data_IF_530427062700
#
_entry.id   IF_530427062700
#
_cell.length_a   1.000
_cell.length_b   1.000
_cell.length_c   1.000
_cell.angle_alpha   90.00
_cell.angle_beta   90.00
_cell.angle_gamma   90.00
#
_symmetry.space_group_name_H-M   'P 1'
#
loop_
_entity.id
_entity.type
_entity.pdbx_description
1 polymer ?
#
# COMPACT_ATOMS: atom_id res chain seq x y z
N UNK A 1 23.30 -21.22 17.42
CA UNK A 1 22.35 -21.51 17.34
C UNK A 1 22.28 -21.98 19.36
N UNK A 2 23.25 -22.09 20.49
CA UNK A 2 23.14 -21.31 21.66
C UNK A 2 22.29 -20.32 22.20
N UNK A 3 22.99 -19.38 21.49
CA UNK A 3 21.90 -18.40 22.16
C UNK A 3 20.52 -17.74 21.84
N UNK A 4 20.24 -18.56 20.81
CA UNK A 4 18.05 -18.43 20.69
C UNK A 4 17.84 -19.13 22.16
N UNK A 5 17.97 -20.13 22.94
CA UNK A 5 17.46 -21.02 23.72
C UNK A 5 17.36 -20.13 24.76
N UNK A 6 18.28 -19.45 25.08
CA UNK A 6 18.88 -18.91 26.30
C UNK A 6 17.57 -17.46 25.83
N UNK A 7 17.29 -16.89 25.27
CA UNK A 7 16.64 -15.62 25.35
C UNK A 7 15.09 -16.32 25.50
N UNK A 8 14.16 -17.53 25.14
CA UNK A 8 12.96 -17.92 25.42
C UNK A 8 12.99 -18.50 26.72
N UNK A 9 13.79 -19.10 27.56
CA UNK A 9 13.47 -19.40 28.73
C UNK A 9 13.27 -18.72 29.68
N UNK A 10 13.57 -17.65 29.64
CA UNK A 10 13.14 -16.66 30.54
C UNK A 10 11.94 -15.61 30.65
N UNK A 11 11.63 -15.68 29.49
CA UNK A 11 10.23 -15.27 28.82
C UNK A 11 8.84 -15.76 29.80
N UNK A 12 7.80 -14.88 30.30
CA UNK A 12 6.91 -15.41 31.08
C UNK A 12 5.63 -16.39 29.85
N UNK A 13 5.14 -17.36 29.69
CA UNK A 13 4.60 -18.29 29.10
C UNK A 13 3.67 -17.43 27.84
N UNK A 14 2.84 -16.67 28.42
CA UNK A 14 2.01 -15.42 27.60
C UNK A 14 2.82 -14.36 26.46
N UNK A 15 4.10 -14.33 27.21
CA UNK A 15 5.14 -13.62 26.34
C UNK A 15 5.62 -14.30 25.11
N UNK A 16 5.75 -15.11 25.38
CA UNK A 16 6.17 -16.71 24.58
C UNK A 16 5.03 -17.32 23.44
N UNK A 17 3.69 -16.77 23.59
CA UNK A 17 2.99 -17.03 23.13
C UNK A 17 3.11 -15.90 21.98
N UNK A 18 2.68 -14.92 22.54
CA UNK A 18 2.74 -13.30 21.62
C UNK A 18 3.44 -13.14 20.76
N UNK A 19 5.11 -13.92 20.99
CA UNK A 19 5.90 -13.43 20.02
C UNK A 19 5.73 -14.86 18.81
N UNK A 20 5.13 -16.03 19.12
CA UNK A 20 4.98 -17.21 18.26
C UNK A 20 4.00 -16.57 17.52
N UNK A 21 2.96 -16.10 17.78
CA UNK A 21 1.32 -15.51 17.39
C UNK A 21 2.06 -14.48 16.27
N UNK A 22 2.41 -13.43 16.92
CA UNK A 22 3.37 -12.20 15.85
C UNK A 22 4.40 -12.66 15.15
N UNK A 23 5.21 -13.99 15.09
CA UNK A 23 5.84 -14.86 14.26
C UNK A 23 5.24 -15.21 13.07
N UNK A 24 4.70 -16.19 13.38
CA UNK A 24 3.65 -16.67 12.70
C UNK A 24 2.61 -15.78 11.35
N UNK A 25 2.10 -14.80 12.11
CA UNK A 25 1.55 -13.97 11.60
C UNK A 25 2.00 -13.11 10.20
N UNK A 26 3.60 -12.57 10.41
CA UNK A 26 4.49 -12.35 10.25
C UNK A 26 5.04 -13.26 8.54
N UNK A 27 4.84 -14.28 8.90
CA UNK A 27 5.21 -15.38 7.76
C UNK A 27 3.49 -15.75 6.98
N UNK A 28 2.74 -15.67 7.45
CA UNK A 28 1.20 -15.85 7.06
C UNK A 28 0.87 -14.58 6.19
N UNK A 29 1.18 -13.34 6.71
CA UNK A 29 1.05 -12.08 5.73
C UNK A 29 1.71 -12.02 4.39
N UNK A 30 2.76 -13.00 4.08
CA UNK A 30 3.19 -13.13 3.01
C UNK A 30 2.68 -13.51 1.76
N UNK A 31 2.00 -14.56 1.96
CA UNK A 31 0.71 -15.10 0.73
C UNK A 31 -0.43 -14.74 1.07
N UNK A 32 -0.65 -14.04 2.15
CA UNK A 32 -2.11 -13.53 2.27
C UNK A 32 -1.42 -12.19 1.19
N UNK A 33 -0.91 -11.09 1.68
CA UNK A 33 -0.62 -10.04 0.71
C UNK A 33 -0.69 -10.32 -0.95
N UNK A 34 -0.08 -11.58 -1.30
CA UNK A 34 0.11 -11.54 -2.30
C UNK A 34 -1.35 -12.19 -3.11
N UNK A 35 -1.79 -12.46 -1.97
CA UNK A 35 -3.40 -12.95 -2.57
C UNK A 35 -4.03 -11.91 -3.04
N UNK A 36 -3.89 -11.24 -1.82
CA UNK A 36 -4.64 -9.62 -2.03
C UNK A 36 -4.22 -8.44 -3.21
N UNK A 37 -2.85 -8.87 -3.34
CA UNK A 37 -2.86 -8.15 -4.65
C UNK A 37 -3.11 -8.90 -5.69
N UNK A 38 -3.16 -10.03 -6.04
CA UNK A 38 -3.85 -10.70 -6.77
C UNK A 38 -5.16 -10.68 -7.30
N UNK A 39 -5.95 -10.23 -6.23
CA UNK A 39 -7.15 -10.16 -6.46
C UNK A 39 -7.01 -8.34 -6.70
N UNK A 40 -6.76 -7.71 -6.28
CA UNK A 40 -6.38 -6.43 -6.63
C UNK A 40 -5.96 -5.85 -8.11
N UNK A 41 -5.02 -6.78 -8.75
CA UNK A 41 -4.13 -7.13 -9.87
C UNK A 41 -6.04 -7.32 -11.18
N UNK A 42 -6.40 -8.59 -10.43
CA UNK A 42 -7.63 -8.80 -11.63
C UNK A 42 -8.90 -7.88 -11.69
N UNK A 43 -9.05 -7.03 -10.28
CA UNK A 43 -9.72 -5.87 -10.33
C UNK A 43 -9.39 -4.79 -11.01
N UNK A 44 -8.54 -4.16 -11.02
CA UNK A 44 -8.34 -3.34 -12.29
C UNK A 44 -7.80 -3.85 -13.23
N UNK A 45 -7.84 -4.92 -13.56
CA UNK A 45 -8.04 -5.49 -15.27
C UNK A 45 -9.62 -5.94 -15.73
N UNK A 46 -10.54 -5.91 -14.44
CA UNK A 46 -12.07 -5.73 -15.38
C UNK A 46 -12.32 -4.78 -14.83
N UNK A 47 -11.72 -3.83 -14.41
CA UNK A 47 -12.54 -2.37 -14.09
C UNK A 47 -11.30 -1.24 -14.75
N UNK A 48 -10.87 -1.69 -15.76
CA UNK A 48 -10.28 -0.65 -16.95
C UNK A 48 -10.87 0.30 -17.48
N UNK A 49 -11.77 0.08 -17.82
CA UNK A 49 -12.78 1.04 -18.22
C UNK A 49 -13.43 2.02 -17.35
N UNK A 50 -13.35 1.27 -15.81
CA UNK A 50 -13.63 2.46 -14.30
C UNK A 50 -13.32 4.04 -14.57
N UNK A 51 -13.71 4.95 -14.03
CA UNK A 51 -12.73 5.79 -13.08
C UNK A 51 -11.83 5.35 -12.78
N UNK A 52 -10.62 6.06 -12.07
CA UNK A 52 -9.47 6.43 -11.49
C UNK A 52 -9.95 5.89 -10.18
N UNK A 53 -10.94 7.13 -10.22
CA UNK A 53 -11.29 7.29 -8.23
C UNK A 53 -11.99 5.56 -8.03
N UNK A 54 -13.00 4.70 -8.56
CA UNK A 54 -13.27 3.10 -8.45
C UNK A 54 -11.76 2.30 -8.31
N UNK A 55 -10.94 2.73 -8.81
CA UNK A 55 -9.78 1.84 -8.99
C UNK A 55 -8.89 2.14 -7.68
N UNK A 56 -8.77 3.72 -7.21
CA UNK A 56 -8.10 3.92 -5.82
C UNK A 56 -8.71 3.72 -4.91
N UNK A 57 -10.34 3.35 -4.78
CA UNK A 57 -11.18 3.11 -3.91
C UNK A 57 -11.03 1.42 -3.66
N UNK A 58 -10.74 0.56 -4.65
CA UNK A 58 -10.61 -0.68 -4.15
C UNK A 58 -8.75 -0.83 -4.22
N UNK A 59 -8.24 0.03 -4.36
CA UNK A 59 -6.48 0.13 -3.92
C UNK A 59 -6.65 0.41 -2.02
N UNK A 60 -7.41 1.58 -2.13
CA UNK A 60 -6.82 1.93 -0.32
C UNK A 60 -8.12 0.28 0.44
N UNK A 61 -8.87 0.06 -0.11
CA UNK A 61 -9.72 -1.12 0.73
C UNK A 61 -8.58 -2.25 0.74
N UNK A 62 -8.09 -2.48 -0.34
CA UNK A 62 -6.75 -3.60 -0.43
C UNK A 62 -5.69 -3.56 0.48
N UNK A 63 -5.40 -2.02 0.92
CA UNK A 63 -4.18 -1.55 1.69
C UNK A 63 -4.74 -1.83 3.26
N UNK A 64 -5.91 -1.87 3.25
CA UNK A 64 -6.72 -2.31 4.51
C UNK A 64 -7.23 -3.15 4.88
N UNK A 65 -6.74 -4.36 4.28
CA UNK A 65 -6.80 -5.86 4.04
C UNK A 65 -5.18 -6.34 4.30
N UNK A 66 -4.90 -5.77 3.85
CA UNK A 66 -3.31 -6.16 4.42
C UNK A 66 -3.48 -5.93 5.34
N UNK A 67 -3.45 -4.61 6.27
CA UNK A 67 -3.13 -4.61 7.58
C UNK A 67 -3.83 -5.52 8.48
N UNK A 68 -5.36 -5.49 8.36
CA UNK A 68 -5.92 -6.47 9.28
C UNK A 68 -5.77 -7.83 8.99
N UNK A 69 -5.21 -8.20 7.98
CA UNK A 69 -5.58 -9.60 7.82
C UNK A 69 -4.33 -10.53 8.89
N UNK A 70 -3.07 -9.79 8.49
CA UNK A 70 -2.14 -10.15 9.84
C UNK A 70 -2.91 -10.23 11.37
N UNK A 71 -3.04 -9.16 11.57
CA UNK A 71 -3.80 -8.59 12.62
C UNK A 71 -4.48 -9.59 13.06
N UNK A 72 -5.46 -10.06 12.23
CA UNK A 72 -6.78 -10.99 12.46
C UNK A 72 -5.87 -12.65 12.74
N UNK A 73 -5.16 -12.84 12.32
CA UNK A 73 -4.02 -14.18 12.32
C UNK A 73 -3.87 -13.99 13.03
N UNK A 74 -2.81 -13.21 14.21
CA UNK A 74 -2.11 -12.82 15.02
C UNK A 74 -3.49 -13.13 16.57
N UNK A 75 -4.68 -12.53 16.09
CA UNK A 75 -5.38 -12.87 17.05
C UNK A 75 -6.28 -14.08 17.63
N UNK A 76 -6.44 -14.43 15.96
CA UNK A 76 -7.00 -16.27 16.09
C UNK A 76 -6.18 -17.13 16.98
N UNK A 77 -4.70 -17.03 15.98
CA UNK A 77 -3.66 -17.94 17.00
C UNK A 77 -3.61 -17.71 18.24
N UNK A 78 -3.72 -16.32 18.30
CA UNK A 78 -3.11 -16.90 20.00
C UNK A 78 -4.56 -17.36 21.07
N UNK A 79 -5.89 -16.91 20.57
CA UNK A 79 -6.67 -17.73 20.89
C UNK A 79 -7.09 -19.10 20.85
N UNK A 80 -6.84 -19.91 19.71
CA UNK A 80 -6.79 -21.68 19.75
C UNK A 80 -5.51 -22.22 20.48
N UNK A 81 -6.02 -23.04 21.51
CA UNK A 81 -5.47 -23.11 22.53
C UNK A 81 -4.68 -24.66 21.48
N UNK A 82 -3.17 -24.48 21.96
CA UNK A 82 -1.95 -25.62 21.11
C UNK A 82 -2.59 -26.68 20.90
N UNK A 83 -3.59 -27.36 21.94
CA UNK A 83 -4.15 -28.24 21.87
C UNK A 83 -4.98 -28.67 20.85
N UNK A 84 -5.73 -27.89 19.94
CA UNK A 84 -6.55 -28.47 19.03
C UNK A 84 -6.32 -28.53 17.86
N UNK A 85 -4.76 -28.28 17.40
CA UNK A 85 -4.27 -29.17 16.33
C UNK A 85 -3.42 -30.13 16.09
N UNK A 86 -2.53 -30.64 17.21
CA UNK A 86 -1.83 -31.48 17.75
C UNK A 86 -3.28 -32.58 18.37
N UNK A 87 -4.08 -32.19 18.90
CA UNK A 87 -5.09 -33.20 19.07
C UNK A 87 -5.94 -33.81 17.82
N UNK A 88 -6.09 -32.93 16.71
CA UNK A 88 -6.40 -32.80 15.13
C UNK A 88 -5.61 -34.10 14.04
N UNK A 89 -4.08 -33.93 14.90
CA UNK A 89 -2.93 -34.29 13.83
C UNK A 89 -3.15 -35.79 14.61
N UNK A 90 -2.94 -35.94 15.58
CA UNK A 90 -3.00 -36.78 16.88
C UNK A 90 -3.87 -38.39 16.21
N UNK A 91 -5.31 -37.21 16.03
CA UNK A 91 -6.86 -38.31 15.79
C UNK A 91 -6.54 -38.40 14.41
N UNK A 92 -6.35 -37.97 13.44
CA UNK A 92 -6.01 -38.32 12.17
C UNK A 92 -4.96 -39.43 11.56
N UNK A 93 -3.53 -39.68 12.71
CA UNK A 93 -2.71 -40.10 12.72
C UNK A 93 -3.35 -41.72 13.20
N UNK A 94 -3.99 -41.56 14.35
CA UNK A 94 -4.48 -42.48 15.08
C UNK A 94 -5.57 -43.44 14.07
N UNK A 95 -6.42 -42.56 13.72
CA UNK A 95 -7.43 -42.74 12.57
C UNK A 95 -6.70 -43.94 11.16
N UNK A 96 -5.79 -43.35 10.85
CA UNK A 96 -4.53 -43.98 9.72
C UNK A 96 -4.02 -44.92 10.53
N UNK A 97 -3.46 -45.38 11.50
CA UNK A 97 -3.14 -46.66 12.28
C UNK A 97 -3.82 -47.50 12.68
N UNK A 98 -5.40 -47.23 12.80
CA UNK A 98 -6.37 -47.98 13.02
C UNK A 98 -6.56 -48.46 11.99
N UNK A 99 -6.62 -47.72 10.70
CA UNK A 99 -7.24 -48.33 9.37
C UNK A 99 -6.05 -49.26 8.47
N UNK A 100 -4.98 -49.31 8.95
CA UNK A 100 -3.84 -49.47 8.62
C UNK A 100 -3.79 -50.99 9.34
N UNK A 101 -3.99 -51.27 10.80
CA UNK A 101 -3.92 -52.19 11.72
C UNK A 101 -5.30 -53.56 11.50
N UNK A 102 -6.22 -52.81 11.23
CA UNK A 102 -7.83 -53.29 10.70
C UNK A 102 -7.89 -53.96 9.58
N UNK A 103 -7.15 -53.52 8.55
CA UNK A 103 -6.95 -53.85 6.93
C UNK A 103 -6.02 -55.40 7.55
N UNK A 104 -5.08 -55.40 8.50
CA UNK A 104 -3.90 -56.34 8.60
C UNK A 104 -4.74 -57.67 9.16
N UNK A 105 -5.90 -57.88 9.65
CA UNK A 105 -6.41 -58.91 9.74
C UNK A 105 -7.64 -60.08 9.34
N UNK A 106 -7.83 -59.56 8.02
CA UNK A 106 -8.36 -60.31 6.98
C UNK A 106 -7.28 -60.99 6.19
N UNK A 107 -7.84 -62.74 6.04
CA UNK A 107 -6.73 -63.62 5.40
C UNK A 107 -7.15 -63.23 4.25
N UNK A 108 -6.64 -62.25 3.33
CA UNK A 108 -6.05 -62.60 2.31
C UNK A 108 -5.58 -63.30 1.23
N UNK A 109 -5.85 -64.27 1.83
CA UNK A 109 -4.59 -65.56 1.07
C UNK A 109 -5.21 -64.48 -1.14
N UNK A 110 -3.88 -64.39 -1.32
CA UNK A 110 -4.40 -64.23 -3.14
C UNK A 110 -4.02 -63.24 -3.76
N UNK A 111 -3.38 -62.08 -3.38
CA UNK A 111 -3.39 -60.90 -3.91
C UNK A 111 -1.48 -60.15 -3.90
N UNK A 112 -1.27 -60.27 -4.89
CA UNK A 112 -0.08 -59.89 -5.55
C UNK A 112 0.80 -58.69 -4.84
N UNK A 113 2.12 -58.73 -4.43
CA UNK A 113 3.05 -58.39 -4.41
C UNK A 113 3.63 -57.18 -4.66
N UNK A 114 2.68 -56.89 -5.55
CA UNK A 114 2.90 -55.19 -6.55
C UNK A 114 1.98 -54.46 -5.39
N UNK A 115 0.62 -54.99 -4.68
CA UNK A 115 -0.15 -54.43 -4.14
C UNK A 115 0.45 -53.75 -2.52
N UNK A 116 1.58 -54.60 -2.24
CA UNK A 116 1.81 -54.08 -0.90
C UNK A 116 2.70 -53.32 -0.56
N UNK A 117 3.61 -53.48 -1.79
CA UNK A 117 5.23 -53.00 -2.09
C UNK A 117 4.75 -51.28 -2.44
N UNK A 118 3.56 -50.98 -3.33
CA UNK A 118 2.63 -49.81 -3.19
C UNK A 118 2.05 -49.04 -2.34
N UNK A 119 1.94 -50.01 -1.63
CA UNK A 119 1.91 -49.40 0.01
C UNK A 119 2.30 -49.44 1.17
N UNK A 120 3.09 -49.94 0.94
CA UNK A 120 4.73 -49.33 2.16
C UNK A 120 5.44 -47.95 1.34
N UNK A 121 5.70 -47.98 0.22
CA UNK A 121 6.28 -47.25 -0.78
C UNK A 121 5.25 -45.90 -0.14
N UNK A 122 3.61 -45.43 -0.26
CA UNK A 122 3.13 -44.55 0.05
C UNK A 122 2.99 -44.81 1.16
N UNK A 123 3.36 -45.73 2.32
CA UNK A 123 3.30 -45.13 4.09
C UNK A 123 4.95 -44.60 4.74
N UNK A 124 5.83 -45.10 4.08
CA UNK A 124 7.14 -44.63 3.56
C UNK A 124 7.24 -42.61 3.09
N UNK A 125 6.68 -42.79 2.04
CA UNK A 125 6.41 -41.50 1.59
C UNK A 125 5.81 -39.99 2.44
N UNK A 126 4.60 -40.84 3.05
CA UNK A 126 4.09 -40.02 4.38
C UNK A 126 4.76 -40.52 5.32
N UNK A 127 5.48 -41.02 5.92
CA UNK A 127 6.12 -40.86 6.94
C UNK A 127 7.47 -39.50 6.95
N UNK A 128 7.91 -39.77 5.47
CA UNK A 128 9.03 -39.17 5.36
C UNK A 128 8.36 -37.30 5.31
N UNK A 129 7.60 -37.20 4.64
CA UNK A 129 6.99 -35.88 4.59
C UNK A 129 6.61 -35.90 6.12
N UNK A 130 5.79 -36.47 6.79
CA UNK A 130 5.76 -35.95 8.34
C UNK A 130 6.83 -35.29 8.91
N UNK A 131 7.79 -36.11 8.93
CA UNK A 131 9.48 -35.78 9.29
C UNK A 131 10.06 -34.60 8.84
N UNK A 132 9.23 -34.31 7.54
CA UNK A 132 10.48 -33.24 6.91
C UNK A 132 9.56 -31.86 7.37
N UNK A 133 8.11 -32.23 7.63
CA UNK A 133 7.49 -30.96 7.72
C UNK A 133 7.72 -30.59 9.61
N UNK A 134 7.81 -31.75 10.78
CA UNK A 134 7.94 -31.71 11.78
C UNK A 134 9.66 -30.67 11.73
N UNK A 135 10.58 -31.14 11.55
CA UNK A 135 11.88 -30.64 11.25
C UNK A 135 11.54 -29.11 10.97
N UNK A 136 10.68 -29.06 9.15
CA UNK A 136 10.75 -27.73 9.18
C UNK A 136 10.23 -26.61 10.11
N UNK A 137 8.99 -26.96 10.84
CA UNK A 137 7.86 -26.16 12.03
C UNK A 137 8.75 -26.05 13.17
N UNK A 138 9.55 -27.09 13.66
CA UNK A 138 10.66 -26.97 14.83
C UNK A 138 12.04 -25.64 14.39
N UNK A 139 12.78 -25.59 13.10
CA UNK A 139 13.28 -25.09 12.52
C UNK A 139 12.71 -23.61 12.47
N UNK A 140 11.59 -23.33 12.39
CA UNK A 140 11.18 -22.29 11.68
C UNK A 140 10.33 -21.22 13.05
N UNK A 141 10.44 -22.27 14.09
CA UNK A 141 9.72 -21.73 15.69
C UNK A 141 10.85 -21.46 16.02
N UNK A 142 11.95 -21.76 16.09
CA UNK A 142 13.13 -21.13 16.67
C UNK A 142 13.73 -19.90 16.09
N UNK A 143 13.19 -19.71 14.99
CA UNK A 143 13.65 -18.46 14.30
C UNK A 143 12.45 -17.37 14.40
N UNK A 144 11.49 -17.78 14.63
CA UNK A 144 9.61 -16.47 14.95
C UNK A 144 10.77 -15.82 15.85
N UNK A 145 11.45 -15.63 17.17
CA UNK A 145 11.64 -14.35 17.88
C UNK A 145 12.50 -13.90 17.43
N UNK A 146 14.17 -14.04 16.55
CA UNK A 146 14.90 -13.62 15.62
C UNK A 146 13.82 -12.55 14.52
N UNK A 147 12.91 -13.22 13.94
CA UNK A 147 12.19 -12.53 12.70
C UNK A 147 11.39 -11.68 13.17
N UNK A 148 11.00 -11.56 14.59
CA UNK A 148 10.19 -10.50 15.45
C UNK A 148 11.19 -9.55 15.61
N UNK A 149 12.12 -9.64 16.25
CA UNK A 149 13.51 -8.81 16.60
C UNK A 149 13.45 -7.81 15.35
N UNK A 150 13.91 -8.57 14.46
CA UNK A 150 14.03 -7.73 12.85
C UNK A 150 13.35 -7.50 12.74
N UNK A 151 11.98 -7.49 12.31
CA UNK A 151 10.37 -6.56 12.09
C UNK A 151 10.43 -5.53 13.12
N UNK A 152 10.27 -5.87 14.62
CA UNK A 152 10.39 -4.42 15.10
C UNK A 152 11.41 -3.93 14.80
N UNK A 153 12.68 -3.86 14.87
CA UNK A 153 13.97 -3.10 14.66
C UNK A 153 13.87 -1.83 13.42
N UNK A 154 13.28 -2.83 12.04
CA UNK A 154 12.92 -2.06 10.71
C UNK A 154 11.38 -1.27 11.16
N UNK A 155 10.46 -1.64 11.91
CA UNK A 155 9.57 -0.75 12.18
C UNK A 155 9.77 0.78 12.71
N UNK A 156 10.83 0.43 14.06
CA UNK A 156 11.58 1.41 14.64
C UNK A 156 11.90 2.32 13.86
N UNK A 157 13.13 1.97 12.79
CA UNK A 157 13.58 2.77 11.48
C UNK A 157 12.79 3.45 11.13
N UNK A 158 11.71 2.99 10.56
CA UNK A 158 10.63 3.71 9.61
C UNK A 158 9.44 4.74 10.45
N UNK A 159 9.82 4.18 11.61
CA UNK A 159 8.67 5.39 12.26
C UNK A 159 9.72 6.66 12.42
N UNK A 160 11.33 6.32 12.97
CA UNK A 160 12.23 7.55 12.94
C UNK A 160 12.29 8.03 11.96
N UNK A 161 12.09 7.91 10.78
CA UNK A 161 12.10 8.82 9.20
C UNK A 161 10.36 9.39 9.45
N UNK A 162 9.96 8.71 9.84
CA UNK A 162 8.29 9.11 9.88
C UNK A 162 8.21 10.31 10.81
N UNK A 163 8.67 10.43 12.07
CA UNK A 163 8.93 11.53 12.57
C UNK A 163 10.35 12.34 12.08
N UNK A 164 11.56 12.31 11.40
CA UNK A 164 11.63 13.12 10.90
C UNK A 164 11.13 14.21 9.46
N UNK A 165 10.26 13.54 8.95
CA UNK A 165 9.01 13.68 8.25
C UNK A 165 8.25 14.78 8.70
N UNK A 166 7.93 14.48 9.86
CA UNK A 166 6.76 15.08 10.49
C UNK A 166 7.13 16.31 10.97
N UNK A 167 8.64 16.33 11.76
CA UNK A 167 9.44 17.51 11.55
C UNK A 167 9.58 18.45 10.88
N UNK A 168 9.82 18.15 9.88
CA UNK A 168 9.71 18.44 8.26
C UNK A 168 8.57 19.88 7.78
N UNK A 169 7.40 18.69 7.98
CA UNK A 169 6.26 19.59 7.86
C UNK A 169 6.06 20.31 8.63
N UNK A 170 6.65 20.48 9.90
CA UNK A 170 5.99 21.33 10.98
C UNK A 170 6.80 22.74 10.78
N UNK A 171 8.14 22.20 10.14
CA UNK A 171 9.35 23.01 9.99
C UNK A 171 8.34 24.11 8.39
N UNK A 172 8.18 23.38 7.15
CA UNK A 172 7.51 23.90 6.57
C UNK A 172 6.28 25.20 6.82
N UNK A 173 5.38 24.49 7.49
CA UNK A 173 4.15 25.16 7.85
C UNK A 173 4.70 26.08 8.97
N UNK A 174 5.71 26.32 9.21
CA UNK A 174 6.26 27.84 10.17
C UNK A 174 6.86 28.58 9.06
N UNK A 175 7.60 28.16 8.38
CA UNK A 175 8.00 28.77 7.14
C UNK A 175 7.46 29.87 6.26
N UNK A 176 6.15 29.43 6.42
CA UNK A 176 4.66 29.59 5.43
C UNK A 176 4.69 31.19 5.25
N UNK A 177 5.09 31.84 4.70
CA UNK A 177 4.60 33.47 4.71
C UNK A 177 3.19 33.48 3.62
N UNK A 178 2.19 34.13 3.74
CA UNK A 178 1.07 34.44 2.96
C UNK A 178 1.49 35.20 1.84
N UNK A 179 -0.05 34.89 0.82
CA UNK A 179 0.24 35.09 -0.51
C UNK A 179 -0.62 36.56 -0.61
N UNK A 180 -0.24 37.37 -1.73
CA UNK A 180 -1.44 38.14 -1.96
C UNK A 180 -2.92 37.64 -2.40
N UNK A 181 -3.86 38.99 -1.81
CA UNK A 181 -4.55 38.82 -1.60
C UNK A 181 -5.88 37.98 -3.22
N UNK A 182 -5.12 38.39 -4.45
CA UNK A 182 -5.42 37.97 -5.89
C UNK A 182 -5.51 36.25 -5.57
N UNK A 183 -4.35 35.58 -5.34
CA UNK A 183 -4.38 34.47 -5.19
C UNK A 183 -5.56 33.50 -3.86
N UNK A 184 -5.57 34.05 -3.25
CA UNK A 184 -7.07 33.80 -2.31
C UNK A 184 -8.06 34.04 -2.91
N UNK A 185 -8.35 34.89 -3.67
CA UNK A 185 -9.40 35.33 -4.70
C UNK A 185 -9.16 34.00 -5.47
N UNK A 186 -8.60 33.29 -6.20
CA UNK A 186 -8.60 32.70 -7.58
C UNK A 186 -9.24 31.14 -6.46
N UNK A 187 -8.03 30.41 -5.41
CA UNK A 187 -8.24 29.88 -4.66
C UNK A 187 -9.87 29.44 -3.88
N UNK A 188 -10.58 30.60 -3.43
CA UNK A 188 -12.29 30.51 -3.40
C UNK A 188 -12.73 30.40 -4.42
N UNK A 189 -12.39 30.99 -5.44
CA UNK A 189 -13.37 30.67 -6.75
C UNK A 189 -12.83 28.79 -7.39
N UNK A 190 -12.28 28.59 -7.23
CA UNK A 190 -11.54 27.08 -7.60
C UNK A 190 -12.02 26.51 -6.67
N UNK A 191 -12.44 26.76 -5.26
CA UNK A 191 -12.79 25.65 -4.02
C UNK A 191 -14.30 26.06 -4.21
N UNK A 192 -14.98 26.69 -4.25
CA UNK A 192 -16.63 26.86 -5.33
C UNK A 192 -16.76 25.94 -6.34
N UNK A 193 -15.75 25.75 -7.36
CA UNK A 193 -16.12 25.03 -8.59
C UNK A 193 -16.16 23.61 -8.28
N UNK A 194 -14.89 23.11 -7.42
CA UNK A 194 -14.51 21.56 -6.74
C UNK A 194 -15.36 21.28 -5.91
N UNK A 195 -16.41 22.22 -5.14
CA UNK A 195 -17.26 22.10 -3.67
C UNK A 195 -16.38 21.57 -2.86
N UNK A 196 -15.76 21.88 -2.22
CA UNK A 196 -14.45 21.85 -1.39
C UNK A 196 -14.97 22.84 -0.19
N UNK A 197 -15.67 21.55 0.63
CA UNK A 197 -15.96 22.56 2.00
C UNK A 197 -15.32 22.54 3.27
N UNK A 198 -14.16 22.16 3.08
CA UNK A 198 -13.30 22.45 4.22
C UNK A 198 -12.65 24.19 3.43
N UNK A 199 -12.01 24.64 4.96
CA UNK A 199 -11.14 26.15 5.04
C UNK A 199 -9.79 25.25 4.62
N UNK A 200 -9.34 25.57 3.37
CA UNK A 200 -8.03 25.97 2.80
C UNK A 200 -7.63 26.89 2.82
N UNK A 201 -6.13 26.68 3.29
CA UNK A 201 -5.17 28.08 3.25
C UNK A 201 -4.67 28.35 1.98
N UNK A 202 -3.75 29.07 1.30
CA UNK A 202 -2.76 29.11 -0.02
C UNK A 202 -1.58 30.11 1.19
N UNK A 203 0.05 29.17 1.34
CA UNK A 203 0.85 30.08 1.03
C UNK A 203 1.91 29.80 0.23
N UNK A 204 2.99 30.59 0.13
CA UNK A 204 4.03 30.88 0.01
C UNK A 204 4.92 30.04 0.61
N UNK A 205 5.99 29.13 -0.22
CA UNK A 205 7.03 28.95 0.29
C UNK A 205 8.42 28.65 -0.22
N UNK A 206 9.65 28.80 0.23
CA UNK A 206 10.89 28.41 -0.62
C UNK A 206 11.25 27.41 -0.31
N UNK A 207 11.11 26.95 0.62
CA UNK A 207 11.45 25.36 0.90
C UNK A 207 10.88 24.00 -0.12
N UNK A 208 9.84 24.60 -0.59
CA UNK A 208 8.99 23.23 -1.28
C UNK A 208 9.36 23.54 -3.07
N UNK A 209 9.57 22.93 -3.52
CA UNK A 209 9.33 22.58 -5.12
C UNK A 209 8.41 22.42 -5.96
N UNK A 210 7.24 21.87 -5.58
CA UNK A 210 6.50 22.30 -6.42
C UNK A 210 5.11 22.17 -5.11
N UNK A 211 4.01 22.66 -5.91
CA UNK A 211 2.80 22.87 -4.79
C UNK A 211 2.62 21.44 -4.22
N UNK A 212 2.10 22.04 -2.55
CA UNK A 212 2.02 20.56 -1.94
C UNK A 212 0.85 21.20 -1.08
N UNK A 213 0.15 20.49 -0.69
CA UNK A 213 -1.45 20.27 0.46
C UNK A 213 -0.27 19.44 1.75
N UNK A 214 -0.29 20.37 2.85
CA UNK A 214 0.01 19.83 3.82
C UNK A 214 -0.24 20.18 5.23
N UNK A 215 -1.12 18.52 6.04
CA UNK A 215 -2.00 19.26 7.35
C UNK A 215 -3.45 18.39 6.89
N UNK A 216 -3.92 17.80 7.56
CA UNK A 216 -4.96 16.93 7.59
C UNK A 216 -6.19 17.69 8.03
N UNK A 217 -6.29 18.36 9.39
CA UNK A 217 -7.24 18.88 9.90
C UNK A 217 -7.75 20.50 9.15
N UNK A 218 -6.73 21.28 9.22
CA UNK A 218 -6.56 22.58 8.51
C UNK A 218 -5.55 22.24 7.59
N UNK A 219 -6.00 22.26 6.53
CA UNK A 219 -5.33 21.65 4.89
C UNK A 219 -4.82 22.90 4.62
N UNK A 220 -3.48 23.21 4.14
CA UNK A 220 -2.71 24.06 4.04
C UNK A 220 -2.20 24.15 2.45
N UNK A 221 -2.39 24.63 1.64
CA UNK A 221 -1.49 24.64 -0.01
C UNK A 221 0.09 25.49 0.23
N UNK A 222 1.24 24.72 0.04
CA UNK A 222 2.20 25.48 -0.14
C UNK A 222 2.85 25.69 -1.47
N UNK A 223 2.52 26.81 -1.92
CA UNK A 223 2.92 27.19 -3.50
C UNK A 223 4.96 27.35 -3.57
N UNK A 224 5.73 27.26 -4.17
CA UNK A 224 6.76 27.87 -4.54
C UNK A 224 6.71 29.19 -4.92
N UNK A 225 7.59 30.05 -4.62
CA UNK A 225 7.42 31.50 -5.06
C UNK A 225 7.38 31.65 -6.61
N UNK A 226 8.24 31.18 -7.71
CA UNK A 226 8.76 30.47 -8.59
C UNK A 226 7.46 30.32 -9.62
N UNK A 227 6.33 29.52 -9.05
CA UNK A 227 5.24 28.66 -9.75
C UNK A 227 4.21 29.76 -9.67
N UNK A 228 4.39 30.43 -8.65
CA UNK A 228 3.21 31.81 -8.09
C UNK A 228 3.63 33.15 -9.57
N UNK A 229 5.13 32.98 -9.67
CA UNK A 229 5.70 34.18 -10.95
C UNK A 229 5.22 33.68 -12.25
N UNK A 230 5.97 31.85 -12.42
CA UNK A 230 6.04 31.78 -13.77
C UNK A 230 4.72 31.14 -14.27
N UNK A 231 3.91 31.23 -13.81
CA UNK A 231 2.69 30.27 -14.38
C UNK A 231 1.48 31.46 -14.64
N UNK A 232 1.19 30.74 -15.93
CA UNK A 232 0.25 32.29 -16.05
C UNK A 232 -1.40 31.79 -15.19
N UNK A 233 -2.08 32.72 -15.02
CA UNK A 233 -3.13 32.47 -14.11
C UNK A 233 -3.85 31.49 -14.17
N UNK A 234 -4.41 31.19 -15.78
CA UNK A 234 -5.13 29.93 -15.62
C UNK A 234 -4.32 28.60 -15.70
N UNK A 235 -3.44 28.51 -15.91
CA UNK A 235 -2.58 27.52 -15.43
C UNK A 235 -2.51 27.14 -13.82
N UNK A 236 -2.24 27.93 -13.23
CA UNK A 236 -2.11 28.32 -12.23
C UNK A 236 -3.40 27.89 -11.25
N UNK A 237 -4.21 28.15 -11.75
CA UNK A 237 -5.83 27.76 -11.46
C UNK A 237 -5.92 26.37 -11.56
N UNK A 238 -5.87 25.56 -12.71
CA UNK A 238 -5.39 24.60 -13.06
C UNK A 238 -4.57 23.59 -12.36
N UNK A 239 -3.47 24.28 -11.29
CA UNK A 239 -2.38 23.70 -10.68
C UNK A 239 -3.30 23.23 -8.94
N UNK A 240 -4.02 24.50 -8.94
CA UNK A 240 -4.47 24.29 -7.32
C UNK A 240 -6.06 23.83 -7.70
N UNK A 241 -7.04 23.71 -8.82
CA UNK A 241 -7.61 22.70 -9.00
C UNK A 241 -7.26 21.51 -8.70
N UNK A 242 -6.00 20.86 -9.54
CA UNK A 242 -5.38 19.65 -8.95
C UNK A 242 -5.27 19.25 -6.85
N UNK A 243 -4.62 20.55 -6.63
CA UNK A 243 -3.87 20.54 -5.29
C UNK A 243 -6.07 20.12 -3.73
N UNK A 244 -6.37 21.12 -4.67
CA UNK A 244 -7.82 21.50 -3.75
C UNK A 244 -9.08 19.65 -4.28
N UNK A 245 -8.01 18.73 -5.24
CA UNK A 245 -8.80 17.42 -5.75
C UNK A 245 -8.25 16.53 -4.49
N UNK A 246 -6.84 16.59 -4.09
CA UNK A 246 -6.19 16.15 -3.21
C UNK A 246 -7.65 16.32 -1.37
N UNK A 247 -8.07 17.59 -1.00
CA UNK A 247 -8.03 18.18 -0.04
C UNK A 247 -9.74 17.40 -0.20
N UNK A 248 -10.22 18.06 -1.23
CA UNK A 248 -11.53 17.50 -1.51
C UNK A 248 -12.10 15.64 -0.99
N UNK A 249 -11.10 14.41 -1.80
CA UNK A 249 -11.33 13.43 -1.26
C UNK A 249 -11.05 12.63 -0.60
N UNK A 250 -9.85 13.76 0.37
CA UNK A 250 -9.55 13.26 1.75
C UNK A 250 -8.35 12.85 1.94
N UNK A 251 -7.74 12.66 0.49
CA UNK A 251 -6.65 12.10 0.57
C UNK A 251 -4.92 11.46 1.29
N UNK A 252 -5.16 12.69 2.81
CA UNK A 252 -4.82 12.67 3.66
C UNK A 252 -4.52 11.22 4.18
N UNK A 253 -5.90 10.63 4.48
CA UNK A 253 -6.22 9.58 4.96
C UNK A 253 -5.80 8.16 4.43
N UNK A 254 -6.11 7.95 3.27
CA UNK A 254 -5.17 7.54 2.19
C UNK A 254 -3.88 6.66 2.60
N UNK A 255 -3.24 8.06 2.58
CA UNK A 255 -1.62 8.39 3.01
C UNK A 255 -1.30 7.58 3.92
N UNK A 256 -2.24 8.37 5.02
CA UNK A 256 -1.49 7.60 6.65
C UNK A 256 -2.09 6.12 6.17
N UNK A 257 -3.07 5.76 6.07
CA UNK A 257 -3.00 3.99 5.41
C UNK A 257 -1.92 3.73 4.70
N UNK A 258 -1.41 4.53 3.46
CA UNK A 258 -0.14 3.95 2.96
C UNK A 258 1.31 3.65 3.91
N UNK A 259 0.94 5.13 4.56
CA UNK A 259 2.14 5.25 5.78
C UNK A 259 2.42 3.89 6.73
N UNK A 260 1.10 3.49 6.97
CA UNK A 260 0.75 2.41 8.06
C UNK A 260 1.16 1.32 7.39
N UNK A 261 0.67 0.30 6.19
CA UNK A 261 1.16 -0.07 5.37
C UNK A 261 2.71 -0.51 4.85
N UNK A 262 3.24 0.48 4.72
CA UNK A 262 4.64 0.51 4.35
C UNK A 262 5.56 0.73 5.57
N UNK A 263 5.38 0.87 6.85
CA UNK A 263 5.66 1.04 7.81
C UNK A 263 6.01 -0.71 8.67
N UNK A 264 4.67 -1.18 8.76
CA UNK A 264 4.35 -2.39 9.49
C UNK A 264 4.83 -3.35 8.01
N UNK A 265 4.77 -3.40 7.19
CA UNK A 265 4.59 -4.83 6.08
C UNK A 265 5.60 -4.14 5.28
N UNK A 266 7.23 -3.49 5.75
CA UNK A 266 8.19 -2.99 5.22
C UNK A 266 8.86 -3.77 4.44
N UNK A 267 8.90 -4.91 4.79
CA UNK A 267 9.60 -6.52 4.06
C UNK A 267 8.59 -6.96 2.69
N UNK A 268 7.15 -6.57 2.66
CA UNK A 268 6.15 -7.21 1.78
C UNK A 268 6.21 -6.33 0.66
N UNK A 269 6.56 -7.31 -0.65
CA UNK A 269 6.83 -6.73 -1.96
C UNK A 269 5.45 -6.20 -2.59
N UNK A 270 4.45 -7.05 -1.94
CA UNK A 270 2.88 -6.57 -2.46
C UNK A 270 2.09 -5.68 -1.75
N UNK A 271 2.64 -4.93 -0.66
CA UNK A 271 2.39 -4.19 0.10
C UNK A 271 3.29 -2.63 -0.66
N UNK A 272 4.58 -2.83 -0.93
CA UNK A 272 4.78 -1.88 -2.01
C UNK A 272 4.37 -1.61 -3.62
N UNK A 273 4.11 -2.85 -4.05
CA UNK A 273 3.14 -2.61 -4.98
C UNK A 273 1.84 -2.22 -5.35
N UNK A 274 1.36 -2.36 -4.16
CA UNK A 274 0.01 -1.77 -4.06
C UNK A 274 -0.21 -0.26 -3.25
N UNK A 275 1.13 0.08 -2.90
CA UNK A 275 1.01 1.50 -2.51
C UNK A 275 1.35 2.29 -3.45
N UNK A 276 2.74 1.79 -4.59
CA UNK A 276 3.01 2.79 -5.60
C UNK A 276 1.38 2.86 -6.87
N UNK A 277 0.99 1.23 -6.85
CA UNK A 277 -0.64 1.57 -7.67
C UNK A 277 -1.70 2.67 -7.02
N UNK A 278 -2.10 2.68 -5.72
CA UNK A 278 -2.76 3.32 -5.35
C UNK A 278 -2.40 4.76 -5.30
N UNK A 279 -1.09 4.95 -5.32
CA UNK A 279 -0.70 6.05 -5.38
C UNK A 279 -1.07 6.90 -6.95
N UNK A 280 -0.43 5.91 -7.98
CA UNK A 280 -0.71 6.47 -9.41
C UNK A 280 -2.36 6.90 -9.62
N UNK A 281 -3.08 6.08 -8.94
CA UNK A 281 -4.51 6.20 -9.50
C UNK A 281 -5.01 7.27 -8.59
N UNK A 282 -4.58 7.64 -7.27
CA UNK A 282 -5.22 8.92 -6.89
C UNK A 282 -4.53 9.88 -7.59
N UNK A 283 -3.39 10.33 -8.36
CA UNK A 283 -2.95 11.17 -9.28
C UNK A 283 -3.59 11.47 -10.39
N UNK A 284 -4.34 10.50 -11.12
CA UNK A 284 -4.97 9.63 -11.95
C UNK A 284 -6.53 10.81 -11.65
N UNK A 285 -6.72 10.26 -10.66
CA UNK A 285 -8.28 10.97 -10.09
C UNK A 285 -7.89 12.38 -10.01
N UNK A 286 -6.98 12.55 -9.47
CA UNK A 286 -6.93 14.57 -9.40
C UNK A 286 -7.02 15.46 -10.32
N UNK A 287 -5.95 14.61 -11.48
CA UNK A 287 -5.87 15.17 -12.93
C UNK A 287 -7.02 14.92 -13.32
N UNK A 288 -7.99 14.62 -13.18
CA UNK A 288 -9.42 14.09 -14.06
C UNK A 288 -10.51 15.23 -13.56
N UNK A 289 -10.30 15.05 -12.18
CA UNK A 289 -10.99 16.12 -11.26
C UNK A 289 -10.31 17.85 -11.71
N UNK A 290 -9.29 18.34 -12.05
CA UNK A 290 -8.51 19.37 -12.53
C UNK A 290 -9.27 19.53 -13.53
N UNK A 291 -8.92 18.78 -14.74
CA UNK A 291 -9.53 18.62 -16.13
C UNK A 291 -11.14 18.87 -16.19
N UNK A 292 -11.38 18.20 -14.82
CA UNK A 292 -13.56 18.83 -15.16
C UNK A 292 -13.40 20.20 -14.47
N UNK A 293 -12.68 20.73 -13.86
CA UNK A 293 -12.69 21.87 -13.17
C UNK A 293 -12.29 23.03 -14.02
N UNK A 294 -11.31 22.82 -15.10
CA UNK A 294 -10.58 23.40 -16.31
C UNK A 294 -11.41 23.66 -17.29
N UNK A 295 -12.06 22.65 -17.91
CA UNK A 295 -12.64 22.35 -19.37
C UNK A 295 -11.70 22.37 -20.00
N UNK A 296 -10.05 22.13 -20.28
CA UNK A 296 -9.08 22.45 -21.06
C UNK A 296 -8.14 20.89 -20.65
N UNK A 297 -7.86 20.31 -21.50
CA UNK A 297 -6.95 18.91 -20.87
C UNK A 297 -5.37 19.75 -21.63
N UNK A 298 -5.25 20.48 -21.95
CA UNK A 298 -4.31 21.01 -22.92
C UNK A 298 -3.60 22.02 -22.19
N UNK A 299 -4.57 23.08 -21.41
CA UNK A 299 -4.24 24.01 -20.42
C UNK A 299 -3.38 23.36 -19.83
N UNK A 300 -4.23 22.33 -18.96
CA UNK A 300 -3.81 21.25 -17.64
C UNK A 300 -2.45 20.69 -17.98
N UNK A 301 -2.12 20.19 -19.10
CA UNK A 301 -1.42 19.29 -19.76
C UNK A 301 0.10 20.43 -19.63
N UNK A 302 -0.11 21.63 -20.27
CA UNK A 302 1.37 22.97 -20.45
C UNK A 302 1.51 23.52 -19.24
N UNK A 303 0.28 23.31 -17.95
CA UNK A 303 0.73 22.80 -17.08
C UNK A 303 1.52 22.72 -16.02
N UNK A 304 1.01 21.35 -15.90
CA UNK A 304 2.10 20.21 -15.08
C UNK A 304 3.62 20.47 -16.13
N UNK A 305 3.98 20.43 -17.50
CA UNK A 305 4.72 21.01 -18.03
C UNK A 305 5.58 22.30 -17.70
N UNK A 306 5.06 22.98 -17.60
CA UNK A 306 5.40 24.53 -16.84
C UNK A 306 6.28 23.87 -15.16
N UNK A 307 5.32 23.40 -14.27
CA UNK A 307 5.70 23.37 -13.37
C UNK A 307 6.90 22.23 -13.29
N UNK A 308 7.14 21.38 -14.04
CA UNK A 308 8.26 20.46 -13.92
C UNK A 308 9.66 21.17 -14.94
N UNK A 309 9.49 21.82 -15.71
CA UNK A 309 10.33 23.14 -16.02
C UNK A 309 10.62 24.05 -14.74
N UNK A 310 9.69 24.49 -13.75
CA UNK A 310 10.08 25.51 -12.79
C UNK A 310 11.39 24.64 -12.01
N UNK A 311 10.49 23.54 -11.98
CA UNK A 311 11.72 22.35 -10.88
C UNK A 311 12.73 21.47 -11.28
N UNK A 312 12.97 21.39 -12.54
CA UNK A 312 13.92 21.81 -13.00
C UNK A 312 15.39 22.12 -12.93
N UNK A 313 14.73 23.56 -13.70
CA UNK A 313 15.41 25.45 -13.56
C UNK A 313 15.86 25.36 -11.59
N UNK A 314 15.29 25.43 -10.92
CA UNK A 314 15.56 25.41 -9.09
C UNK A 314 16.08 23.86 -8.79
N UNK A 315 16.95 22.83 -9.30
CA UNK A 315 17.51 21.93 -9.01
C UNK A 315 18.67 21.78 -9.44
N UNK A 316 19.43 21.52 -8.32
CA UNK A 316 21.30 21.20 -8.72
C UNK A 316 21.44 19.65 -9.69
N UNK A 317 22.58 20.02 -10.78
CA UNK A 317 22.49 19.13 -11.64
C UNK A 317 22.29 17.34 -11.21
N UNK A 318 22.89 17.37 -9.75
CA UNK A 318 23.23 16.05 -9.49
C UNK A 318 21.97 15.45 -9.30
N UNK A 319 20.85 16.55 -8.86
CA UNK A 319 19.25 15.85 -8.64
C UNK A 319 18.62 15.40 -9.50
N UNK A 320 19.04 16.23 -10.64
CA UNK A 320 18.46 15.85 -12.51
C UNK A 320 18.59 14.66 -12.60
N UNK A 321 20.03 14.46 -12.76
CA UNK A 321 20.29 12.68 -13.04
C UNK A 321 19.16 11.58 -12.17
N UNK A 322 19.06 11.78 -10.79
CA UNK A 322 18.28 10.64 -9.54
C UNK A 322 16.88 11.10 -10.10
N UNK A 323 16.07 12.45 -10.42
CA UNK A 323 14.78 12.67 -11.29
C UNK A 323 14.57 12.34 -12.19
N UNK A 324 15.52 11.26 -13.17
CA UNK A 324 14.75 10.95 -14.44
C UNK A 324 13.44 9.81 -14.18
N UNK A 325 12.94 10.30 -12.70
CA UNK A 325 11.75 10.11 -13.39
C UNK A 325 10.59 10.89 -14.21
N UNK A 326 11.41 11.44 -15.27
CA UNK A 326 10.34 11.98 -16.34
C UNK A 326 8.91 11.01 -16.53
N UNK A 327 9.26 9.59 -16.69
CA UNK A 327 8.21 8.61 -17.20
C UNK A 327 7.13 8.84 -16.30
N UNK A 328 6.85 8.97 -15.14
CA UNK A 328 5.62 9.16 -14.19
C UNK A 328 4.48 11.11 -15.12
N UNK A 329 5.53 11.92 -15.06
CA UNK A 329 4.91 13.04 -16.08
C UNK A 329 4.17 12.34 -16.91
N UNK A 330 5.16 12.13 -17.80
CA UNK A 330 4.59 11.58 -19.61
C UNK A 330 3.79 10.73 -19.49
N UNK A 331 4.09 9.64 -18.26
CA UNK A 331 2.40 9.03 -18.90
C UNK A 331 1.30 9.58 -18.44
N UNK A 332 1.21 10.54 -17.30
CA UNK A 332 0.34 11.02 -17.00
C UNK A 332 -0.64 12.10 -18.20
N UNK A 333 0.35 12.87 -18.48
CA UNK A 333 0.14 13.54 -19.83
C UNK A 333 -0.31 12.79 -21.31
N UNK A 334 0.43 11.91 -21.53
CA UNK A 334 -0.08 11.12 -22.52
C UNK A 334 -1.66 10.22 -22.21
N UNK A 335 -1.87 9.86 -21.19
CA UNK A 335 -3.35 9.36 -20.64
C UNK A 335 -4.16 10.84 -20.54
N UNK A 336 -3.76 11.85 -20.10
CA UNK A 336 -5.02 13.08 -20.54
C UNK A 336 -5.03 13.53 -21.68
N UNK A 337 -4.59 13.20 -22.80
CA UNK A 337 -4.34 13.82 -24.17
C UNK A 337 -4.92 12.32 -24.99
N UNK A 338 -4.87 11.18 -24.36
CA UNK A 338 -5.55 10.01 -25.31
C UNK A 338 -6.85 10.01 -24.71
N UNK A 339 -7.48 10.18 -23.39
CA UNK A 339 -8.72 10.58 -23.10
C UNK A 339 -9.46 12.13 -23.23
N UNK A 340 -8.85 12.67 -23.40
CA UNK A 340 -9.34 13.73 -24.54
C UNK A 340 -10.00 13.83 -25.81
N UNK A 341 -9.18 12.67 -26.79
CA UNK A 341 -9.37 12.38 -27.79
C UNK A 341 -10.46 11.68 -27.97
N UNK A 342 -10.40 10.53 -27.19
CA UNK A 342 -11.80 9.73 -27.12
C UNK A 342 -13.15 9.85 -26.73
N UNK A 343 -13.14 11.20 -26.02
CA UNK A 343 -14.44 12.19 -25.52
C UNK A 343 -14.81 12.58 -26.93
N UNK A 344 -16.00 12.94 -27.72
CA UNK A 344 -16.57 13.27 -28.42
C UNK A 344 -16.81 14.91 -27.85
N UNK A 345 -16.45 15.50 -28.78
CA UNK A 345 -16.36 17.32 -28.77
C UNK A 345 -18.36 17.35 -28.28
N UNK A 346 -18.63 17.26 -27.32
CA UNK A 346 -20.43 17.76 -27.36
C UNK A 346 -20.38 19.56 -27.76
N UNK A 347 -20.39 19.33 -29.42
CA UNK A 347 -21.31 20.69 -30.03
C UNK A 347 -22.04 20.80 -28.57
N UNK A 348 -21.81 22.40 -28.15
CA UNK A 348 -22.39 23.20 -27.63
C UNK A 348 -23.43 23.57 -28.57
N UNK A 349 -24.69 22.95 -28.94
CA UNK A 349 -25.55 23.46 -29.13
C UNK A 349 -26.33 24.61 -28.31
N UNK A 350 -26.11 25.82 -28.50
CA UNK A 350 -26.77 27.05 -28.53
C UNK A 350 -27.92 26.50 -28.59
N UNK A 351 -29.32 27.04 -28.05
CA UNK A 351 -30.24 26.98 -28.49
C UNK A 351 -30.76 28.88 -28.85
N UNK A 352 -31.21 29.15 -30.43
CA UNK A 352 -31.62 29.99 -30.77
C UNK A 352 -32.43 30.89 -30.09
#
# INVERSE_FOLDING_TARGET
LTAGFFFTTELAPAARGLLDAAGWALVHSLWQGALVAGVYACFCALASRAGANVRYAGGAFALLLLLVLPVATACLSARTPEGLFAQRDAASEGALADSVSAGGRAPLAGKEPAARASVETAAAAVSHASSLRGWAEERLTALLPWLVCAWLAGVLLHLSRFAGAWLLVRRLRRSAAPVPERFEELLARVSGRLRVRRAVRLCQSALVEVPTVVGHLRPLILIPAGALLGLAPRQLEAVLAHELAHVRRYDYAVNLLQTAAETLLFYHPAARWLSRRVRAEREHACDDAAVEATGDVLLYARALAALEHLRAGAAPPAALALAANGGSLMQRIQRLVNRGAARPRQSTRRPA
#
